data_IF_430843236704
#
_entry.id   IF_430843236704
#
_cell.length_a   1.000
_cell.length_b   1.000
_cell.length_c   1.000
_cell.angle_alpha   90.00
_cell.angle_beta   90.00
_cell.angle_gamma   90.00
#
_symmetry.space_group_name_H-M   'P 1'
#
loop_
_entity.id
_entity.type
_entity.pdbx_description
1 polymer ?
#
# COMPACT_ATOMS: atom_id res chain seq x y z
N UNK A 1 -0.66 -31.60 -11.70
CA UNK A 1 -0.97 -31.24 -10.00
C UNK A 1 -0.92 -29.09 -10.31
N UNK A 2 -2.84 -29.07 -10.16
CA UNK A 2 -2.70 -27.43 -10.46
C UNK A 2 -2.41 -26.41 -9.08
N UNK A 3 -1.41 -25.85 -9.62
CA UNK A 3 -0.87 -24.96 -8.03
C UNK A 3 -2.09 -23.67 -8.53
N UNK A 4 -3.04 -23.65 -7.40
CA UNK A 4 -3.67 -22.46 -7.17
C UNK A 4 -3.32 -22.05 -6.15
N UNK A 5 -2.59 -20.93 -6.58
CA UNK A 5 -2.15 -19.96 -5.94
C UNK A 5 -2.91 -19.40 -5.62
N UNK A 6 -3.18 -18.97 -3.65
CA UNK A 6 -4.05 -17.66 -3.04
C UNK A 6 -3.83 -16.36 -3.66
N UNK A 7 -4.67 -16.03 -4.18
CA UNK A 7 -4.36 -14.74 -4.56
C UNK A 7 -4.04 -13.32 -3.34
N UNK A 8 -2.31 -12.65 -3.92
CA UNK A 8 -2.25 -12.02 -2.76
C UNK A 8 -2.93 -10.93 -2.14
N UNK A 9 -3.08 -10.75 -0.61
CA UNK A 9 -3.79 -9.59 -0.28
C UNK A 9 -4.01 -8.59 -0.68
N UNK A 10 -5.21 -7.97 -0.70
CA UNK A 10 -5.42 -6.13 -1.57
C UNK A 10 -4.36 -5.60 -1.47
N UNK A 11 -3.95 -5.60 0.27
CA UNK A 11 -2.44 -4.60 0.15
C UNK A 11 -1.70 -5.08 -0.21
N UNK A 12 -1.55 -6.13 -0.65
CA UNK A 12 -0.30 -6.40 -1.51
C UNK A 12 -0.33 -6.18 -2.94
N UNK A 13 -1.77 -6.48 -3.29
CA UNK A 13 -1.69 -6.01 -5.32
C UNK A 13 -1.81 -4.60 -5.02
N UNK A 14 -2.02 -3.83 -4.37
CA UNK A 14 -2.23 -2.46 -4.21
C UNK A 14 -0.74 -1.90 -4.63
N UNK A 15 0.39 -2.16 -3.35
CA UNK A 15 1.45 -2.26 -3.49
C UNK A 15 2.33 -2.05 -4.83
N UNK A 16 1.95 -3.58 -5.34
CA UNK A 16 2.27 -3.95 -6.55
C UNK A 16 1.94 -3.10 -7.65
N UNK A 17 0.68 -2.51 -7.58
CA UNK A 17 0.04 -2.06 -8.67
C UNK A 17 0.76 -0.84 -8.72
N UNK A 18 0.83 -0.05 -7.86
CA UNK A 18 1.72 1.04 -7.13
C UNK A 18 3.18 1.34 -7.40
N UNK A 19 3.49 -0.02 -7.46
CA UNK A 19 5.21 -0.31 -8.15
C UNK A 19 5.84 0.58 -6.66
N UNK A 20 5.06 -0.13 -5.77
CA UNK A 20 5.92 0.31 -4.08
C UNK A 20 7.44 -0.75 -4.04
N UNK A 21 8.28 0.24 -3.92
CA UNK A 21 9.63 -0.80 -3.83
C UNK A 21 9.29 -1.07 -2.39
N UNK A 22 9.46 0.32 -1.34
CA UNK A 22 9.53 0.63 -0.20
C UNK A 22 8.26 0.96 0.38
N UNK A 23 8.04 0.50 1.54
CA UNK A 23 6.39 0.62 2.00
C UNK A 23 6.50 0.34 3.56
N UNK A 24 5.65 0.82 4.61
CA UNK A 24 5.10 -0.02 5.66
C UNK A 24 3.90 0.35 5.38
N UNK A 25 3.19 -1.31 6.64
CA UNK A 25 2.01 -1.42 6.58
C UNK A 25 1.72 -1.32 8.35
N UNK A 26 1.05 -0.13 8.49
CA UNK A 26 0.62 0.21 9.38
C UNK A 26 -0.44 0.31 10.43
N UNK A 27 -0.52 -0.46 11.03
CA UNK A 27 -2.29 -0.45 11.66
C UNK A 27 -1.96 0.31 13.09
N UNK A 28 -2.48 0.95 13.59
CA UNK A 28 -2.92 1.43 15.15
C UNK A 28 -3.80 1.28 15.85
N UNK A 29 -3.65 0.75 16.66
CA UNK A 29 -4.67 0.26 18.19
C UNK A 29 -4.67 1.22 19.71
N UNK A 30 -5.48 1.94 19.79
CA UNK A 30 -5.47 2.59 20.75
C UNK A 30 -5.00 4.40 20.19
N UNK A 31 -6.20 5.16 20.83
CA UNK A 31 -5.79 6.78 20.74
C UNK A 31 -4.16 6.96 21.18
N UNK A 32 -3.51 6.48 21.87
CA UNK A 32 -1.93 6.43 22.45
C UNK A 32 -1.22 6.13 21.52
N UNK A 33 -1.42 4.98 20.73
CA UNK A 33 -0.71 4.35 19.48
C UNK A 33 -0.71 5.59 17.99
N UNK A 34 -1.99 6.80 17.76
CA UNK A 34 -2.18 7.60 17.02
C UNK A 34 -3.51 7.01 15.88
N UNK A 35 -4.07 6.23 16.90
CA UNK A 35 -4.86 5.80 16.04
C UNK A 35 -6.41 6.85 16.19
N UNK A 36 -6.75 7.25 14.96
CA UNK A 36 -8.11 8.18 14.98
C UNK A 36 -9.38 7.90 13.85
N UNK A 37 -9.51 6.85 13.92
CA UNK A 37 -10.60 5.88 13.29
C UNK A 37 -10.58 4.67 13.83
N UNK A 38 -11.91 4.82 15.18
CA UNK A 38 -11.78 3.52 15.90
C UNK A 38 -12.41 2.42 15.03
N UNK A 39 -11.79 1.72 14.25
CA UNK A 39 -12.25 0.35 13.29
C UNK A 39 -11.04 -0.65 13.07
N UNK A 40 -11.03 -1.41 12.74
CA UNK A 40 -9.55 -2.12 12.03
C UNK A 40 -9.55 -1.58 10.59
N UNK A 41 -8.45 -0.97 10.63
CA UNK A 41 -8.01 -0.45 9.17
C UNK A 41 -6.41 -0.37 9.18
N UNK A 42 -5.65 -0.72 7.63
CA UNK A 42 -4.30 -0.40 7.44
C UNK A 42 -4.24 0.55 7.01
N UNK A 43 -2.84 1.12 7.38
CA UNK A 43 -2.19 2.14 6.31
C UNK A 43 -1.31 1.48 5.19
N UNK A 44 -1.13 1.84 4.31
CA UNK A 44 -0.02 1.56 3.38
C UNK A 44 1.18 2.58 3.10
N UNK A 45 2.16 2.74 3.24
CA UNK A 45 2.36 4.23 3.37
C UNK A 45 4.31 4.18 2.94
N UNK A 46 3.86 4.26 1.59
CA UNK A 46 4.75 4.45 0.47
C UNK A 46 5.92 5.37 1.31
N UNK A 47 7.22 4.80 1.08
CA UNK A 47 8.76 5.31 1.43
C UNK A 47 9.46 5.90 -0.11
N UNK A 48 9.45 6.38 -0.74
CA UNK A 48 10.08 6.74 -1.83
C UNK A 48 11.25 7.35 -1.63
N UNK A 49 11.80 8.04 -0.12
CA UNK A 49 13.23 8.34 -0.27
C UNK A 49 13.43 7.86 1.42
N UNK A 50 14.62 8.26 2.47
CA UNK A 50 14.90 8.06 3.06
C UNK A 50 14.53 9.27 4.47
N UNK A 51 14.04 10.15 3.93
CA UNK A 51 13.57 11.97 4.29
C UNK A 51 12.10 11.20 3.98
N UNK A 52 11.32 10.51 3.59
CA UNK A 52 10.03 10.33 3.27
C UNK A 52 9.36 9.09 3.89
N UNK A 53 7.62 9.27 3.80
CA UNK A 53 6.93 8.10 3.84
C UNK A 53 6.61 8.21 6.05
N UNK A 54 6.41 7.10 6.38
CA UNK A 54 6.09 7.12 7.76
C UNK A 54 7.65 7.48 8.66
N UNK A 55 7.66 9.05 9.29
CA UNK A 55 8.34 9.95 9.96
C UNK A 55 7.38 10.42 10.85
N UNK A 56 7.94 11.03 11.58
CA UNK A 56 8.19 12.09 12.91
C UNK A 56 7.95 13.86 12.07
N UNK A 57 6.75 13.72 11.69
CA UNK A 57 6.89 15.00 11.25
C UNK A 57 6.32 16.02 11.60
N UNK A 58 6.08 17.43 11.64
CA UNK A 58 5.05 18.11 12.21
C UNK A 58 3.86 18.41 10.78
N UNK A 59 3.20 18.06 10.85
CA UNK A 59 2.23 18.58 9.93
C UNK A 59 1.73 17.53 8.84
N UNK A 60 0.39 17.58 8.43
CA UNK A 60 0.35 16.59 7.28
C UNK A 60 -0.16 17.00 5.97
N UNK A 61 1.08 16.43 4.71
CA UNK A 61 0.98 17.49 3.33
C UNK A 61 -0.71 16.55 2.81
N UNK A 62 -1.50 17.68 2.17
CA UNK A 62 -2.70 17.14 2.02
C UNK A 62 -2.69 16.55 0.21
N UNK A 63 -3.19 15.52 0.08
CA UNK A 63 -3.10 14.71 -0.92
C UNK A 63 -4.42 14.48 -1.54
N UNK A 64 -4.87 14.70 -3.26
CA UNK A 64 -5.86 14.35 -3.80
C UNK A 64 -5.95 13.06 -3.66
N UNK A 65 -6.66 12.50 -2.65
CA UNK A 65 -7.22 11.23 -2.79
C UNK A 65 -8.34 10.71 -4.05
N UNK A 66 -9.46 12.06 -4.45
CA UNK A 66 -9.46 11.07 -5.13
C UNK A 66 -9.26 10.78 -6.90
N UNK A 67 -7.98 11.76 -7.21
CA UNK A 67 -7.04 11.12 -8.43
C UNK A 67 -6.27 9.52 -7.88
N UNK A 68 -5.83 9.73 -6.70
CA UNK A 68 -4.83 8.49 -6.06
C UNK A 68 -6.20 7.20 -6.30
N UNK A 69 -7.34 7.46 -5.81
CA UNK A 69 -8.14 6.43 -6.15
C UNK A 69 -8.76 5.95 -7.50
N UNK A 70 -8.73 6.49 -8.12
CA UNK A 70 -8.84 6.54 -9.46
C UNK A 70 -7.41 5.95 -10.27
N UNK A 71 -6.36 5.94 -9.99
CA UNK A 71 -5.56 5.75 -10.33
C UNK A 71 -5.57 4.64 -10.15
N UNK A 72 -5.81 3.87 -8.75
CA UNK A 72 -5.60 2.56 -7.97
C UNK A 72 -6.26 1.54 -8.63
N UNK A 73 -7.81 1.91 -8.87
CA UNK A 73 -9.06 1.36 -10.06
C UNK A 73 -8.00 0.99 -10.95
N UNK A 74 -7.56 2.22 -11.96
CA UNK A 74 -7.41 1.74 -12.94
C UNK A 74 -6.04 0.65 -13.24
N UNK A 75 -4.93 0.57 -12.38
CA UNK A 75 -4.10 0.05 -12.53
C UNK A 75 -4.25 -1.68 -11.66
N UNK A 76 -5.53 -1.57 -10.80
CA UNK A 76 -5.58 -2.55 -10.05
C UNK A 76 -6.44 -3.61 -11.77
N UNK A 77 -7.58 -2.42 -12.39
CA UNK A 77 -8.25 -3.40 -13.49
C UNK A 77 -7.66 -3.75 -14.68
N UNK A 78 -6.08 -3.65 -14.53
CA UNK A 78 -5.50 -3.15 -16.04
C UNK A 78 -4.86 -4.73 -15.87
N UNK A 79 -4.72 -5.37 -17.05
CA UNK A 79 -4.09 -6.89 -17.39
C UNK A 79 -3.05 -6.64 -16.97
N UNK A 80 -1.98 -7.51 -15.89
CA UNK A 80 -0.51 -7.32 -15.22
C UNK A 80 0.31 -7.23 -16.59
N UNK A 81 1.02 -6.43 -16.97
CA UNK A 81 2.49 -6.48 -17.63
C UNK A 81 2.93 -8.02 -17.57
N UNK A 82 2.80 -8.50 -18.43
CA UNK A 82 3.45 -10.15 -18.52
C UNK A 82 4.88 -9.78 -18.73
N UNK A 83 5.64 -10.02 -17.68
CA UNK A 83 7.04 -10.26 -17.49
C UNK A 83 7.35 -9.48 -16.06
N UNK A 84 7.34 -10.36 -14.42
CA UNK A 84 8.17 -10.36 -13.33
C UNK A 84 7.94 -11.88 -13.15
N UNK A 85 8.59 -12.79 -12.84
CA UNK A 85 8.39 -13.53 -12.11
C UNK A 85 9.28 -13.43 -10.99
N UNK A 86 8.60 -13.22 -9.93
CA UNK A 86 9.25 -12.75 -8.63
C UNK A 86 9.12 -13.89 -7.96
N UNK A 87 10.04 -14.98 -8.06
CA UNK A 87 10.86 -16.60 -7.51
C UNK A 87 11.58 -15.71 -6.51
N UNK A 88 11.82 -15.67 -5.36
CA UNK A 88 12.72 -15.46 -4.50
C UNK A 88 12.14 -15.70 -2.81
N UNK A 89 12.91 -16.24 -2.18
CA UNK A 89 13.25 -16.75 -0.64
C UNK A 89 12.04 -16.98 -0.25
#
# INVERSE_FOLDING_TARGET
MSTTSTPPSLLKRVAVALELKEYNVLQNNGARAGQTVFHAHVHLVPKPTAAAGLIVQGGLTRVDQTGLAKEIRHRLGAPRAAGESQAGG
#
